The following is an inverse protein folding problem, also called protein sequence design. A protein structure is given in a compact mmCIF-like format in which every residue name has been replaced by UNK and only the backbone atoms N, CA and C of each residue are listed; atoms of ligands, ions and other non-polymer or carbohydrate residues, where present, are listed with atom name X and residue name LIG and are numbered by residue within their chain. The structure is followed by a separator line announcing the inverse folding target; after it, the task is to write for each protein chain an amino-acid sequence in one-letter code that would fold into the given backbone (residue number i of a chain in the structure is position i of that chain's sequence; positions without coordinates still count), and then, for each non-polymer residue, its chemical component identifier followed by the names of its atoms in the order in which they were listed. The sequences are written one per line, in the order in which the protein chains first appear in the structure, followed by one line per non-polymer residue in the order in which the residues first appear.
data_IF_021303085920
#
_entry.id   IF_021303085920
#
_cell.length_a   1.000
_cell.length_b   1.000
_cell.length_c   1.000
_cell.angle_alpha   90.00
_cell.angle_beta   90.00
_cell.angle_gamma   90.00
#
_symmetry.space_group_name_H-M   'P 1'
#
loop_
_entity.id
_entity.type
_entity.pdbx_description
1 polymer ?
#
# COMPACT_ATOMS: atom_id res chain seq x y z
N UNK A 1 -9.45 20.46 -19.18
CA UNK A 1 -8.63 21.55 -20.36
C UNK A 1 -7.52 20.80 -21.22
N UNK A 2 -6.31 20.82 -20.07
CA UNK A 2 -4.96 20.32 -20.59
C UNK A 2 -5.01 18.86 -21.18
N UNK A 3 -6.14 17.81 -21.37
CA UNK A 3 -5.92 16.58 -22.02
C UNK A 3 -6.82 16.95 -23.07
N UNK A 4 -7.84 17.89 -23.34
CA UNK A 4 -8.85 18.49 -24.74
C UNK A 4 -7.73 18.91 -25.44
N UNK A 5 -6.87 19.45 -25.00
CA UNK A 5 -6.21 20.58 -26.37
C UNK A 5 -4.42 20.06 -27.01
N UNK A 6 -4.35 17.87 -26.36
CA UNK A 6 -2.81 17.19 -26.70
C UNK A 6 -3.49 16.10 -26.87
N UNK A 7 -4.68 15.66 -28.37
CA UNK A 7 -5.17 14.32 -27.86
C UNK A 7 -4.30 12.70 -27.80
N UNK A 8 -2.81 13.22 -28.04
CA UNK A 8 -1.50 12.62 -28.11
C UNK A 8 -1.32 12.55 -27.07
N UNK A 9 -1.48 13.14 -25.96
CA UNK A 9 -0.92 13.08 -24.48
C UNK A 9 -1.75 12.20 -24.02
N UNK A 10 -3.14 12.50 -24.10
CA UNK A 10 -4.32 11.98 -23.82
C UNK A 10 -4.03 10.21 -23.85
N UNK A 11 -3.71 9.55 -25.35
CA UNK A 11 -3.81 8.28 -25.34
C UNK A 11 -2.17 7.88 -24.94
N UNK A 12 -1.45 8.27 -25.22
CA UNK A 12 -0.15 7.65 -24.37
C UNK A 12 -0.30 7.79 -23.09
N UNK A 13 -0.83 8.45 -22.47
CA UNK A 13 -1.40 7.79 -20.94
C UNK A 13 -1.97 7.41 -20.69
N UNK A 14 -3.12 7.10 -21.55
CA UNK A 14 -4.40 5.86 -21.01
C UNK A 14 -3.46 4.49 -21.43
N UNK A 15 -3.41 4.62 -23.03
CA UNK A 15 -2.40 3.35 -23.21
C UNK A 15 -1.52 2.83 -22.75
N UNK A 16 -0.47 3.62 -21.97
CA UNK A 16 0.65 3.47 -21.00
C UNK A 16 0.33 3.11 -19.80
N UNK A 17 -0.86 3.76 -19.12
CA UNK A 17 -1.34 3.44 -18.01
C UNK A 17 -1.92 1.90 -18.06
N UNK A 18 -2.92 1.61 -19.49
CA UNK A 18 -3.75 0.24 -19.27
C UNK A 18 -2.45 -0.96 -19.62
N UNK A 19 -1.64 -0.65 -20.29
CA UNK A 19 -0.43 -1.66 -20.34
C UNK A 19 0.10 -1.88 -19.01
N UNK A 20 0.52 -1.15 -18.60
CA UNK A 20 1.48 -1.39 -16.80
C UNK A 20 0.20 -1.68 -15.72
N UNK A 21 -1.29 -1.87 -16.09
CA UNK A 21 -2.17 -2.75 -15.08
C UNK A 21 -1.48 -4.44 -14.67
N UNK A 22 -1.54 -4.67 -13.67
CA UNK A 22 -1.32 -5.92 -13.28
C UNK A 22 -2.08 -7.30 -14.19
N UNK A 23 -2.54 -6.52 -14.92
CA UNK A 23 -3.61 -7.58 -15.56
C UNK A 23 -3.02 -7.90 -16.97
N UNK A 24 -2.43 -7.05 -17.35
CA UNK A 24 -1.56 -8.07 -18.40
C UNK A 24 0.09 -8.12 -18.39
N UNK A 25 0.16 -9.28 -19.09
CA UNK A 25 1.10 -10.53 -18.73
C UNK A 25 2.47 -9.57 -19.54
N UNK A 26 2.53 -9.15 -20.02
CA UNK A 26 3.31 -7.92 -20.38
C UNK A 26 4.30 -6.94 -19.60
N UNK A 27 2.55 -6.23 -18.84
CA UNK A 27 2.93 -5.33 -17.95
C UNK A 27 4.46 -5.61 -16.56
N UNK A 28 5.38 -4.69 -15.94
CA UNK A 28 6.17 -4.78 -15.39
C UNK A 28 5.88 -5.17 -13.76
N UNK A 29 4.43 -4.61 -13.75
CA UNK A 29 3.66 -5.02 -11.96
C UNK A 29 3.57 -6.26 -12.48
N UNK A 30 2.74 -6.30 -12.86
CA UNK A 30 2.28 -8.34 -13.67
C UNK A 30 3.41 -9.47 -13.06
N UNK A 31 4.76 -8.83 -13.92
CA UNK A 31 5.82 -9.70 -13.59
C UNK A 31 6.38 -10.14 -12.62
N UNK A 32 6.43 -8.83 -11.98
CA UNK A 32 6.78 -8.49 -10.11
C UNK A 32 6.16 -9.17 -9.33
N UNK A 33 4.43 -9.47 -9.64
CA UNK A 33 3.50 -9.34 -8.80
C UNK A 33 3.22 -11.37 -8.66
N UNK A 34 3.47 -11.57 -9.76
CA UNK A 34 2.60 -13.09 -9.73
C UNK A 34 3.35 -13.86 -9.19
N UNK A 35 4.79 -13.79 -8.90
CA UNK A 35 5.41 -15.05 -8.01
C UNK A 35 5.21 -14.85 -7.11
N UNK A 36 4.02 -13.49 -6.28
CA UNK A 36 4.11 -13.44 -4.54
C UNK A 36 2.97 -14.22 -5.08
N UNK A 37 1.87 -14.29 -6.30
CA UNK A 37 0.59 -14.80 -6.32
C UNK A 37 1.14 -16.97 -6.47
N UNK A 38 2.10 -16.88 -6.55
CA UNK A 38 2.44 -18.38 -6.70
C UNK A 38 2.50 -18.89 -5.38
N UNK A 39 3.62 -18.44 -4.63
CA UNK A 39 3.84 -18.42 -3.44
C UNK A 39 2.44 -19.02 -2.66
N UNK A 40 1.43 -17.94 -2.78
CA UNK A 40 0.23 -18.36 -2.26
C UNK A 40 -0.21 -19.05 -2.52
N UNK A 41 -0.30 -20.07 -3.99
CA UNK A 41 -0.90 -21.13 -4.38
C UNK A 41 -0.47 -22.24 -3.73
N UNK A 42 1.02 -22.08 -3.36
CA UNK A 42 1.90 -23.61 -2.81
C UNK A 42 1.49 -23.28 -1.06
N UNK A 43 1.43 -22.56 -0.52
CA UNK A 43 0.77 -22.35 0.90
C UNK A 43 -0.25 -21.61 1.20
N UNK A 44 -1.76 -21.97 0.76
CA UNK A 44 -2.75 -20.70 0.59
C UNK A 44 -3.03 -20.35 2.34
N UNK A 45 -2.58 -21.23 3.14
CA UNK A 45 -3.73 -21.26 4.56
C UNK A 45 -2.41 -20.62 5.31
N UNK A 46 -1.28 -20.81 5.54
CA UNK A 46 -0.25 -20.37 6.38
C UNK A 46 0.61 -19.18 5.51
N UNK A 47 0.75 -19.41 4.38
CA UNK A 47 1.56 -18.53 3.12
C UNK A 47 3.11 -19.86 3.63
N UNK A 48 4.09 -19.40 2.72
CA UNK A 48 5.46 -19.70 2.71
C UNK A 48 6.42 -19.09 4.04
N UNK A 49 6.40 -18.58 4.94
CA UNK A 49 6.92 -17.66 5.70
C UNK A 49 6.89 -16.25 5.42
N UNK A 50 7.24 -15.65 6.42
CA UNK A 50 7.67 -14.35 6.38
C UNK A 50 8.76 -13.96 6.02
N UNK A 51 9.07 -13.31 5.20
CA UNK A 51 10.87 -12.84 4.61
C UNK A 51 11.36 -14.08 3.33
N UNK A 52 10.39 -15.52 3.78
CA UNK A 52 10.68 -16.52 2.62
C UNK A 52 10.92 -15.97 1.47
N UNK A 53 9.54 -15.09 0.63
CA UNK A 53 9.67 -14.78 -0.78
C UNK A 53 11.38 -14.97 -1.30
N UNK A 54 11.85 -14.04 -1.09
CA UNK A 54 13.38 -13.88 -1.67
C UNK A 54 13.36 -15.22 -2.12
N UNK A 55 13.84 -16.36 -1.06
CA UNK A 55 14.28 -17.24 -1.27
C UNK A 55 13.90 -18.44 -1.90
N UNK A 56 12.35 -18.15 -1.92
CA UNK A 56 11.71 -19.19 -3.06
C UNK A 56 11.52 -18.36 -4.64
N UNK A 57 11.37 -17.38 -4.27
CA UNK A 57 11.17 -16.72 -5.37
C UNK A 57 11.91 -17.31 -6.58
N UNK A 58 13.08 -17.34 -6.75
CA UNK A 58 14.18 -18.47 -7.73
C UNK A 58 13.66 -19.62 -8.54
N UNK A 59 13.43 -20.40 -7.53
CA UNK A 59 12.55 -21.59 -7.96
C UNK A 59 11.41 -21.45 -8.20
N UNK A 60 10.43 -20.40 -7.94
CA UNK A 60 9.13 -20.10 -8.79
C UNK A 60 9.65 -19.90 -10.19
N UNK A 61 10.61 -18.30 -10.65
CA UNK A 61 10.41 -18.48 -11.65
C UNK A 61 11.23 -19.18 -13.08
N UNK A 62 12.70 -20.30 -12.14
CA UNK A 62 12.83 -21.06 -12.91
C UNK A 62 12.12 -22.01 -14.01
N UNK A 63 10.90 -22.24 -13.64
CA UNK A 63 9.97 -22.66 -14.32
C UNK A 63 9.40 -21.82 -15.10
N UNK A 64 9.59 -20.56 -15.37
CA UNK A 64 8.17 -19.63 -15.56
C UNK A 64 9.32 -18.15 -16.32
N UNK A 65 9.89 -18.30 -16.96
CA UNK A 65 10.88 -17.34 -17.86
C UNK A 65 10.38 -15.73 -17.84
N UNK A 66 9.01 -15.82 -17.98
CA UNK A 66 8.32 -14.49 -18.13
C UNK A 66 8.41 -13.69 -16.90
N UNK A 67 8.28 -14.24 -16.29
CA UNK A 67 8.47 -13.54 -14.55
C UNK A 67 9.80 -12.72 -13.74
N UNK A 68 9.91 -11.76 -13.11
CA UNK A 68 10.85 -11.19 -12.47
C UNK A 68 11.04 -11.55 -10.87
N UNK A 69 12.06 -12.22 -10.17
CA UNK A 69 12.42 -12.11 -9.48
C UNK A 69 13.00 -10.84 -8.44
N UNK A 70 11.97 -10.48 -7.34
CA UNK A 70 12.66 -9.36 -6.59
C UNK A 70 12.43 -9.96 -5.00
N UNK A 71 12.86 -9.00 -4.08
CA UNK A 71 12.67 -9.37 -3.20
C UNK A 71 11.83 -9.51 -2.45
N UNK A 72 10.70 -8.84 -2.61
CA UNK A 72 9.60 -8.95 -2.24
C UNK A 72 8.79 -8.97 -3.58
N UNK A 73 7.06 -8.53 -3.82
CA UNK A 73 6.24 -8.87 -4.39
C UNK A 73 5.82 -7.59 -4.76
N UNK A 74 6.11 -6.16 -4.66
CA UNK A 74 5.47 -5.08 -4.84
C UNK A 74 4.05 -4.58 -4.58
N UNK A 75 3.67 -5.44 -3.79
CA UNK A 75 1.91 -5.02 -3.25
C UNK A 75 2.12 -5.89 -1.97
N UNK A 76 1.45 -5.27 -1.00
CA UNK A 76 1.45 -5.60 0.19
C UNK A 76 -0.09 -6.38 0.47
N UNK A 77 -1.06 -6.61 0.05
CA UNK A 77 -1.66 -8.07 -0.10
C UNK A 77 -1.19 -8.96 -0.72
N UNK A 78 -0.53 -9.06 -1.72
CA UNK A 78 0.05 -10.30 -2.46
C UNK A 78 1.11 -10.51 -1.67
N UNK A 79 2.13 -9.86 -0.93
CA UNK A 79 2.95 -10.15 -0.14
C UNK A 79 2.36 -10.81 1.06
N UNK A 80 1.21 -10.40 1.80
CA UNK A 80 0.78 -11.09 3.14
C UNK A 80 -0.22 -12.20 2.61
N UNK A 81 -0.78 -12.34 1.61
CA UNK A 81 -1.39 -13.63 0.94
C UNK A 81 -0.31 -14.87 0.53
N UNK A 82 0.94 -14.23 -0.52
CA UNK A 82 2.10 -15.47 -0.34
C UNK A 82 2.73 -15.69 0.64
N UNK A 83 3.22 -14.61 1.84
CA UNK A 83 4.09 -14.86 2.88
C UNK A 83 3.88 -15.35 4.34
N UNK A 84 2.43 -14.88 5.07
CA UNK A 84 1.53 -15.43 5.37
C UNK A 84 0.05 -16.04 5.19
N UNK A 85 -0.29 -16.40 4.09
CA UNK A 85 -1.40 -17.45 3.35
C UNK A 85 -2.42 -16.37 3.91
N UNK A 86 -3.79 -16.70 3.45
CA UNK A 86 -5.06 -16.49 3.77
C UNK A 86 -5.81 -15.64 5.24
N UNK A 87 -4.83 -16.02 6.37
CA UNK A 87 -4.62 -15.72 7.44
C UNK A 87 -4.01 -14.74 7.75
N UNK A 88 -3.12 -14.46 6.84
CA UNK A 88 -2.18 -12.72 7.14
C UNK A 88 -3.23 -12.00 6.29
N UNK A 89 -3.09 -12.57 5.26
CA UNK A 89 -4.07 -11.42 4.30
C UNK A 89 -5.23 -11.10 5.07
N UNK A 90 -6.38 -11.64 5.58
CA UNK A 90 -7.25 -11.29 5.83
C UNK A 90 -6.95 -9.85 7.56
N UNK A 91 -6.10 -10.90 8.02
CA UNK A 91 -6.08 -10.18 9.40
C UNK A 91 -5.09 -8.30 9.32
N UNK A 92 -4.79 -8.72 8.24
CA UNK A 92 -3.86 -7.84 8.00
C UNK A 92 -4.10 -6.58 6.93
N UNK A 93 -5.75 -6.82 6.31
CA UNK A 93 -6.46 -6.33 5.33
C UNK A 93 -7.52 -5.28 6.83
N UNK A 94 -7.59 -6.24 7.71
CA UNK A 94 -8.35 -5.93 8.91
C UNK A 94 -8.01 -4.31 9.52
N UNK A 95 -6.71 -5.33 9.17
CA UNK A 95 -5.53 -3.98 10.41
C UNK A 95 -5.98 -2.51 9.59
N UNK A 96 -5.31 -2.77 8.31
CA UNK A 96 -5.35 -1.50 7.69
C UNK A 96 -6.39 -0.62 7.45
N UNK A 97 -7.77 -1.63 7.19
CA UNK A 97 -9.09 -1.01 7.06
C UNK A 97 -9.56 -0.24 8.60
N UNK A 98 -8.96 -0.84 9.83
CA UNK A 98 -9.37 -0.23 10.72
C UNK A 98 -8.48 0.76 10.90
N UNK A 99 -7.44 1.16 10.52
CA UNK A 99 -6.17 2.44 10.85
C UNK A 99 -7.19 3.58 9.45
N UNK A 100 -7.61 3.14 8.34
CA UNK A 100 -8.18 3.97 7.38
C UNK A 100 -9.17 4.53 8.04
N UNK A 101 -10.15 3.76 8.95
CA UNK A 101 -11.86 4.08 9.55
C UNK A 101 -11.37 5.01 10.94
N UNK A 102 -10.39 4.77 11.48
CA UNK A 102 -9.85 5.62 12.65
C UNK A 102 -9.86 7.31 11.89
N UNK A 103 -8.40 7.36 11.07
CA UNK A 103 -8.23 8.67 10.86
C UNK A 103 -9.87 8.88 9.74
N UNK A 104 -10.65 8.30 9.22
CA UNK A 104 -11.71 8.76 8.46
C UNK A 104 -12.17 9.45 8.94
N UNK A 105 -12.83 8.52 10.33
CA UNK A 105 -13.77 9.27 11.48
C UNK A 105 -13.11 10.54 12.17
N UNK A 106 -12.01 10.71 12.23
CA UNK A 106 -10.97 11.92 13.23
C UNK A 106 -11.80 12.98 11.97
N UNK A 107 -11.48 12.65 10.87
CA UNK A 107 -11.48 13.68 9.37
C UNK A 107 -12.85 14.44 9.00
N UNK A 108 -13.98 13.04 9.54
CA UNK A 108 -15.19 13.42 9.09
C UNK A 108 -16.05 14.61 10.65
N UNK A 109 -15.40 14.21 11.44
CA UNK A 109 -15.74 15.05 13.20
C UNK A 109 -15.09 16.92 12.72
N UNK A 110 -13.36 16.81 12.32
CA UNK A 110 -12.78 17.97 11.81
C UNK A 110 -13.14 18.25 10.61
N UNK A 111 -13.71 18.25 9.49
CA UNK A 111 -13.66 18.82 8.63
C UNK A 111 -12.17 20.03 8.05
N UNK A 112 -12.09 20.94 8.50
CA UNK A 112 -11.46 21.97 8.20
C UNK A 112 -10.33 21.61 8.68
N UNK A 113 -9.90 20.76 9.74
CA UNK A 113 -8.54 21.01 9.99
C UNK A 113 -7.47 19.74 9.05
N UNK A 114 -6.11 20.99 8.27
CA UNK A 114 -5.50 20.44 7.22
C UNK A 114 -4.77 19.19 8.03
N UNK A 115 -4.56 19.15 9.32
CA UNK A 115 -3.40 18.07 10.13
C UNK A 115 -4.60 16.87 9.57
N UNK A 116 -5.88 16.94 10.07
CA UNK A 116 -6.59 15.74 10.29
C UNK A 116 -6.96 14.79 8.62
N UNK A 117 -6.98 15.85 7.55
CA UNK A 117 -7.06 15.95 6.15
C UNK A 117 -5.84 14.72 5.61
N UNK A 118 -4.59 15.31 6.00
CA UNK A 118 -3.16 14.79 5.98
C UNK A 118 -2.87 13.33 6.59
N UNK A 119 -3.40 13.10 7.82
CA UNK A 119 -3.70 12.30 8.58
C UNK A 119 -4.74 11.24 7.77
N UNK A 120 -5.56 11.24 7.21
CA UNK A 120 -6.36 10.16 6.51
C UNK A 120 -6.04 9.91 5.43
N UNK A 121 -5.35 10.93 4.53
CA UNK A 121 -4.73 10.86 2.99
C UNK A 121 -3.54 10.26 3.31
N UNK A 122 -2.46 10.01 4.04
CA UNK A 122 -1.22 9.06 4.49
C UNK A 122 -1.59 7.60 4.41
N UNK A 123 -2.86 7.00 5.05
CA UNK A 123 -3.18 5.06 5.35
C UNK A 123 -3.46 5.12 3.95
N UNK A 124 -4.45 5.69 3.25
CA UNK A 124 -5.20 5.57 2.27
C UNK A 124 -4.22 5.47 0.84
N UNK A 125 -3.50 6.39 1.26
CA UNK A 125 -2.18 6.24 -0.04
C UNK A 125 -1.42 4.81 -0.20
N UNK A 126 -1.20 4.47 1.28
CA UNK A 126 -0.09 3.66 1.63
C UNK A 126 -1.19 2.32 1.66
N UNK A 127 -1.89 2.10 1.65
CA UNK A 127 -2.57 0.97 1.48
C UNK A 127 -3.74 1.19 0.62
N UNK A 128 -3.19 1.60 -0.32
CA UNK A 128 -4.02 1.55 -1.43
C UNK A 128 -3.76 0.15 -2.28
N UNK A 129 -5.12 -0.78 -2.81
CA UNK A 129 -4.83 -2.15 -3.11
C UNK A 129 -4.10 -2.38 -4.03
N UNK A 130 -4.62 -1.40 -4.78
CA UNK A 130 -3.08 -1.32 -6.36
C UNK A 130 -2.22 -0.37 -6.61
N UNK A 131 -1.52 -0.26 -5.33
CA UNK A 131 -0.08 0.87 -5.69
C UNK A 131 0.88 -0.49 -5.35
N UNK A 132 1.69 -0.08 -6.00
CA UNK A 132 3.23 -0.65 -5.57
C UNK A 132 3.59 -0.13 -3.98
N UNK A 133 4.17 -1.24 -3.82
CA UNK A 133 4.42 -1.38 -2.50
C UNK A 133 6.03 -1.20 -1.78
N UNK A 134 6.58 -1.29 -0.64
CA UNK A 134 7.82 -1.45 -0.65
C UNK A 134 7.64 -3.17 0.12
N UNK A 135 8.64 -3.76 0.40
CA UNK A 135 8.71 -4.63 1.42
C UNK A 135 8.06 -4.60 2.72
N UNK A 136 6.79 -5.60 3.44
CA UNK A 136 6.28 -5.49 4.25
C UNK A 136 6.65 -5.53 5.45
N UNK A 137 7.95 -6.75 5.34
CA UNK A 137 8.83 -7.21 5.90
C UNK A 137 10.25 -6.66 6.19
N UNK A 138 10.26 -5.47 5.55
CA UNK A 138 11.62 -4.99 5.25
C UNK A 138 11.44 -3.95 6.49
N UNK A 139 13.30 -3.92 6.88
CA UNK A 139 13.42 -3.21 8.19
C UNK A 139 13.30 -1.88 7.63
N UNK A 140 14.15 -1.47 6.69
CA UNK A 140 14.09 0.30 6.97
C UNK A 140 12.94 1.21 6.56
N UNK A 141 12.76 0.31 5.02
CA UNK A 141 11.44 1.44 4.89
C UNK A 141 10.00 1.45 5.62
N UNK A 142 10.13 0.45 6.65
CA UNK A 142 8.49 0.26 7.55
C UNK A 142 8.76 1.36 8.69
N UNK A 143 10.08 1.83 9.24
CA UNK A 143 10.13 2.54 10.03
C UNK A 143 10.37 3.97 9.87
N UNK A 144 9.98 4.23 8.23
CA UNK A 144 9.59 5.59 7.71
C UNK A 144 7.78 5.27 7.82
N UNK A 145 7.05 4.36 7.38
CA UNK A 145 6.37 3.89 6.94
C UNK A 145 4.99 3.43 8.25
N UNK A 146 5.86 3.06 9.41
CA UNK A 146 5.24 2.94 10.68
C UNK A 146 5.18 4.41 11.69
N UNK A 147 6.06 4.93 11.01
CA UNK A 147 6.50 6.50 11.78
C UNK A 147 5.23 7.15 10.70
N UNK A 148 5.03 7.11 9.82
CA UNK A 148 4.24 7.89 9.36
C UNK A 148 2.28 7.53 9.63
N UNK A 149 2.10 6.40 9.55
CA UNK A 149 1.24 6.11 10.23
C UNK A 149 0.57 6.53 11.76
N UNK A 150 1.75 6.39 12.31
CA UNK A 150 1.56 6.70 14.10
C UNK A 150 1.51 8.25 14.29
N UNK A 151 2.40 9.57 13.13
CA UNK A 151 1.96 10.30 13.26
C UNK A 151 0.94 11.06 12.89
N UNK A 152 -0.30 10.60 11.90
CA UNK A 152 -1.15 9.96 11.27
C UNK A 152 -2.18 9.93 12.75
N UNK A 153 -2.28 8.95 13.41
CA UNK A 153 -3.07 8.61 14.20
C UNK A 153 -3.34 9.44 15.04
N UNK A 154 -2.03 10.04 16.15
CA UNK A 154 -1.38 10.93 17.14
C UNK A 154 -2.48 12.30 16.40
N UNK A 155 -2.62 12.82 15.14
CA UNK A 155 -2.60 14.10 14.78
C UNK A 155 -4.53 13.73 14.71
N UNK A 156 -5.22 12.74 15.01
CA UNK A 156 -6.52 12.19 15.25
C UNK A 156 -7.17 12.32 16.39
N UNK A 157 -6.43 12.98 17.54
CA UNK A 157 -6.22 13.11 18.80
C UNK A 157 -6.49 14.86 18.68
N UNK A 158 -5.94 15.75 17.30
CA UNK A 158 -5.92 17.16 17.79
C UNK A 158 -7.74 17.39 17.92
N UNK A 159 -8.02 17.71 19.28
CA UNK A 159 -9.53 18.74 18.99
C UNK A 159 -9.24 20.18 18.75
N UNK A 160 -10.39 20.74 18.61
CA UNK A 160 -10.20 22.17 18.03
C UNK A 160 -9.81 22.74 19.20
N UNK A 161 -10.49 22.47 20.91
CA UNK A 161 -10.62 23.27 22.57
C UNK A 161 -8.84 23.18 22.44
N UNK A 162 -8.02 22.01 21.91
CA UNK A 162 -6.12 22.39 22.38
C UNK A 162 -5.66 23.69 21.25
N UNK A 163 -6.45 23.58 20.30
CA UNK A 163 -5.67 25.02 19.04
C UNK A 163 -6.44 25.91 19.86
N UNK A 164 -7.43 26.46 20.45
CA UNK A 164 -7.97 27.68 21.22
C UNK A 164 -6.77 28.17 22.51
N UNK A 165 -6.44 26.97 23.21
CA UNK A 165 -5.46 27.25 24.29
C UNK A 165 -4.39 27.13 23.97
N UNK A 166 -3.85 26.54 22.98
CA UNK A 166 -2.30 27.18 22.87
C UNK A 166 -2.17 28.74 22.12
N UNK A 167 -3.67 29.28 21.68
CA UNK A 167 -2.96 30.48 20.83
C UNK A 167 -3.55 31.18 21.93
N UNK A 168 -4.12 31.31 23.27
CA UNK A 168 -4.40 32.24 24.31
C UNK A 168 -2.87 32.32 25.63
N UNK A 169 -1.83 30.96 25.20
CA UNK A 169 -0.65 31.32 25.96
C UNK A 169 0.39 31.86 25.35
N UNK A 170 0.08 32.47 24.20
CA UNK A 170 1.20 32.67 23.89
C UNK A 170 1.16 34.81 23.29
N UNK A 171 0.28 35.19 24.08
CA UNK A 171 -0.17 36.49 24.37
C UNK A 171 0.05 36.88 26.11
#
# INVERSE_FOLDING_TARGET
LLFQARPEMSERFVTSFINHLPTQSESPYYRSMMPGIVAFQQAPILGVGTAAFRELCPNIIAERQNLKCHTHPHNFYIQMAGETGIIGLITGTIFFISIIAVCYSARSRNPENVFVAVAFIIPLSLFWPIASSSDLFGQWNNCFMWSAIALSLCSTNISPENEKSADHNID
#
